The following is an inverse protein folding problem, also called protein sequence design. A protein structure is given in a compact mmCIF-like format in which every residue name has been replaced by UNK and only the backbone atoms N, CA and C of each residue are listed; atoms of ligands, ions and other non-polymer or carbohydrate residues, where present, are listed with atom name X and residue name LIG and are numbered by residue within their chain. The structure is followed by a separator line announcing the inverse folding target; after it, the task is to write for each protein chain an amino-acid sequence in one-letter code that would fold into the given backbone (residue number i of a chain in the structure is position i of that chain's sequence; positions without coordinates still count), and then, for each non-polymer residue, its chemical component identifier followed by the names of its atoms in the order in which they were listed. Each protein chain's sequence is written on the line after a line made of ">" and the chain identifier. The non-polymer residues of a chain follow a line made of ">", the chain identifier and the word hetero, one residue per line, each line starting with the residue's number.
data_IF_134248040477
#
_entry.id   IF_134248040477
#
_cell.length_a   1.000
_cell.length_b   1.000
_cell.length_c   1.000
_cell.angle_alpha   90.00
_cell.angle_beta   90.00
_cell.angle_gamma   90.00
#
_symmetry.space_group_name_H-M   'P 1'
#
loop_
_entity.id
_entity.type
_entity.pdbx_description
1 polymer ?
#
# COMPACT_ATOMS: atom_id res chain seq x y z
N UNK A 1 -2.64 -5.73 -22.75
CA UNK A 1 -2.39 -7.24 -22.28
C UNK A 1 -0.97 -7.32 -20.93
N UNK A 2 0.25 -6.82 -21.29
CA UNK A 2 1.27 -7.06 -20.30
C UNK A 2 0.84 -5.59 -18.89
N UNK A 3 0.09 -4.83 -19.06
CA UNK A 3 0.13 -4.04 -18.02
C UNK A 3 -0.49 -4.36 -16.66
N UNK A 4 -1.66 -5.52 -16.97
CA UNK A 4 -2.38 -6.14 -16.10
C UNK A 4 -1.63 -7.29 -15.61
N UNK A 5 -0.73 -8.19 -15.90
CA UNK A 5 -0.10 -9.39 -14.94
C UNK A 5 0.87 -8.79 -14.16
N UNK A 6 1.24 -7.63 -15.22
CA UNK A 6 2.37 -6.44 -13.27
C UNK A 6 1.64 -6.25 -12.53
N UNK A 7 0.26 -5.48 -12.97
CA UNK A 7 -0.03 -4.94 -11.78
C UNK A 7 -0.69 -5.97 -10.82
N UNK A 8 -1.09 -6.95 -11.43
CA UNK A 8 -1.66 -8.29 -10.24
C UNK A 8 -0.47 -8.50 -9.43
N UNK A 9 1.14 -8.75 -9.92
CA UNK A 9 2.10 -8.74 -9.00
C UNK A 9 2.56 -7.92 -8.30
N UNK A 10 2.31 -6.44 -8.38
CA UNK A 10 2.18 -5.32 -7.54
C UNK A 10 1.30 -5.77 -6.51
N UNK A 11 0.16 -5.89 -6.52
CA UNK A 11 -0.90 -6.07 -5.73
C UNK A 11 -0.46 -7.61 -4.64
N UNK A 12 -0.21 -8.48 -5.49
CA UNK A 12 0.78 -9.56 -4.77
C UNK A 12 1.43 -8.92 -3.64
N UNK A 13 2.34 -8.09 -4.41
CA UNK A 13 3.24 -7.63 -3.55
C UNK A 13 3.53 -6.71 -2.47
N UNK A 14 2.19 -5.87 -2.30
CA UNK A 14 1.44 -5.51 -1.27
C UNK A 14 0.70 -6.23 -0.54
N UNK A 15 -0.35 -7.38 -0.83
CA UNK A 15 -1.27 -8.00 -0.10
C UNK A 15 0.22 -8.93 0.81
N UNK A 16 1.70 -9.37 0.86
CA UNK A 16 2.88 -9.92 1.36
C UNK A 16 2.99 -8.58 2.18
N UNK A 17 2.96 -7.32 2.19
CA UNK A 17 3.36 -6.45 2.77
C UNK A 17 2.11 -6.41 3.95
N UNK A 18 0.96 -5.87 3.34
CA UNK A 18 -0.29 -5.99 4.83
C UNK A 18 0.09 -7.39 5.44
N UNK A 19 0.07 -8.73 5.30
CA UNK A 19 0.68 -9.56 6.14
C UNK A 19 1.65 -9.17 7.14
N UNK A 20 2.93 -8.82 6.90
CA UNK A 20 3.81 -8.15 7.54
C UNK A 20 3.50 -7.17 8.33
N UNK A 21 3.10 -6.11 8.03
CA UNK A 21 2.58 -5.10 8.59
C UNK A 21 1.52 -5.27 10.16
N UNK A 22 0.21 -6.36 9.69
CA UNK A 22 -0.53 -6.33 10.65
C UNK A 22 -0.17 -7.95 11.21
N UNK A 23 0.90 -8.12 11.25
CA UNK A 23 1.87 -9.82 11.48
C UNK A 23 0.66 -11.00 11.15
N UNK A 24 0.03 -11.36 10.19
CA UNK A 24 -0.97 -11.98 9.65
C UNK A 24 -0.42 -13.76 8.88
N UNK A 25 -0.63 -14.51 9.28
CA UNK A 25 -0.68 -15.97 8.41
C UNK A 25 -1.45 -15.58 7.02
N UNK A 26 -1.15 -16.27 6.21
CA UNK A 26 -0.94 -16.54 5.01
C UNK A 26 -2.46 -16.67 4.52
N UNK A 27 -3.08 -17.05 5.28
CA UNK A 27 -4.96 -17.29 5.35
C UNK A 27 -5.65 -16.37 5.68
N UNK A 28 -5.08 -16.08 6.84
CA UNK A 28 -5.71 -14.04 7.15
C UNK A 28 -5.30 -12.97 6.46
N UNK A 29 -4.03 -13.06 5.69
CA UNK A 29 -3.90 -12.01 4.60
C UNK A 29 -4.92 -12.49 3.97
N UNK A 30 -5.58 -13.33 2.72
CA UNK A 30 -6.58 -13.60 1.77
C UNK A 30 -7.54 -13.27 3.11
N UNK A 31 -8.23 -13.17 3.74
CA UNK A 31 -9.33 -13.01 4.33
C UNK A 31 -9.53 -11.35 4.70
N UNK A 32 -8.99 -10.57 4.86
CA UNK A 32 -8.55 -9.52 5.05
C UNK A 32 -8.54 -8.70 3.94
N UNK A 33 -7.82 -9.21 2.75
CA UNK A 33 -7.24 -8.50 1.47
C UNK A 33 -6.38 -9.59 0.70
N UNK A 34 -7.18 -9.73 -0.44
CA UNK A 34 -6.65 -10.85 -1.67
C UNK A 34 -6.16 -9.15 -2.26
N UNK A 35 -5.20 -9.62 -3.18
CA UNK A 35 -4.16 -9.10 -4.34
C UNK A 35 -5.36 -8.50 -5.07
N UNK A 36 -6.94 -9.19 -5.61
CA UNK A 36 -7.67 -8.53 -6.17
C UNK A 36 -8.56 -7.61 -5.36
N UNK A 37 -8.89 -7.50 -4.18
CA UNK A 37 -9.34 -6.64 -3.44
C UNK A 37 -8.42 -5.51 -3.67
N UNK A 38 -6.77 -5.96 -2.88
CA UNK A 38 -6.20 -4.73 -3.50
C UNK A 38 -6.16 -4.05 -4.81
N UNK A 39 -6.06 -4.67 -6.18
CA UNK A 39 -6.45 -4.08 -7.15
C UNK A 39 -7.18 -2.97 -7.15
N UNK A 40 -8.53 -3.31 -6.48
CA UNK A 40 -9.71 -2.44 -6.40
C UNK A 40 -9.48 -1.12 -5.57
N UNK A 41 -9.05 -1.34 -4.85
CA UNK A 41 -8.76 -0.10 -4.18
C UNK A 41 -7.27 0.03 -3.64
N UNK A 42 -5.78 -0.12 -4.38
CA UNK A 42 -4.68 0.20 -3.85
C UNK A 42 -4.08 1.08 -2.72
N UNK A 43 -4.44 2.40 -3.19
CA UNK A 43 -4.31 3.59 -2.27
C UNK A 43 -4.74 3.36 -1.06
N UNK A 44 -5.71 2.88 -0.59
CA UNK A 44 -6.86 2.82 0.58
C UNK A 44 -5.77 1.76 1.40
N UNK A 45 -5.92 0.60 0.43
CA UNK A 45 -4.74 -0.30 1.67
C UNK A 45 -3.76 -0.11 1.75
N UNK A 46 -2.85 1.07 0.90
CA UNK A 46 -1.96 1.95 1.40
C UNK A 46 -1.57 2.29 2.62
N UNK A 47 -2.92 3.16 2.47
CA UNK A 47 -3.31 4.36 3.87
C UNK A 47 -3.72 3.26 5.04
N UNK A 48 -4.20 2.19 4.92
CA UNK A 48 -4.58 1.48 5.99
C UNK A 48 -3.20 0.87 6.83
N UNK A 49 -2.67 0.49 5.57
CA UNK A 49 -1.73 -0.72 6.23
C UNK A 49 -0.21 1.03 6.78
N UNK A 50 -0.02 1.77 6.20
CA UNK A 50 0.63 3.35 6.94
C UNK A 50 -0.46 3.74 8.35
N UNK A 51 -1.26 3.97 8.20
CA UNK A 51 -2.29 4.20 9.43
C UNK A 51 -2.35 3.24 10.64
N UNK A 52 -2.10 1.61 10.47
CA UNK A 52 -1.69 1.21 11.43
C UNK A 52 -0.40 1.36 12.63
N UNK A 53 -0.92 1.25 13.36
CA UNK A 53 -0.12 2.07 14.93
C UNK A 53 0.37 3.40 14.49
N UNK A 54 -0.06 4.33 13.83
CA UNK A 54 -0.07 5.85 13.85
C UNK A 54 0.39 6.30 14.77
N UNK A 55 -0.48 5.88 15.72
CA UNK A 55 -0.13 6.81 17.34
C UNK A 55 1.21 6.49 17.89
N UNK A 56 1.95 5.54 17.74
CA UNK A 56 3.40 5.12 18.40
C UNK A 56 4.35 5.62 17.51
N UNK A 57 4.33 5.68 16.22
CA UNK A 57 4.97 6.74 15.51
C UNK A 57 5.58 7.80 15.78
N UNK A 58 7.07 8.67 15.30
CA UNK A 58 7.49 9.82 15.56
C UNK A 58 6.87 11.23 15.00
N UNK A 59 7.57 12.26 14.88
CA UNK A 59 6.85 13.02 14.13
C UNK A 59 7.00 13.00 12.47
N UNK A 60 8.98 12.72 12.36
CA UNK A 60 9.35 12.61 10.94
C UNK A 60 8.63 11.70 9.73
N UNK A 61 8.07 10.23 10.87
CA UNK A 61 7.05 9.26 10.30
C UNK A 61 6.08 9.76 9.58
N UNK A 62 5.48 10.49 10.92
CA UNK A 62 4.01 10.96 11.23
C UNK A 62 3.76 11.86 9.28
N UNK A 63 4.88 12.75 9.08
CA UNK A 63 5.18 13.75 8.20
C UNK A 63 5.46 13.11 6.67
N UNK A 64 6.17 12.10 6.71
CA UNK A 64 6.17 11.47 5.31
C UNK A 64 4.72 10.62 5.31
N UNK A 65 4.08 10.00 6.18
CA UNK A 65 2.58 9.37 5.65
C UNK A 65 1.52 10.46 5.51
N UNK A 66 1.46 11.73 5.85
CA UNK A 66 0.98 12.83 5.42
C UNK A 66 1.38 13.19 4.65
N UNK A 67 2.71 13.45 3.76
CA UNK A 67 3.09 13.26 2.83
C UNK A 67 2.31 12.51 1.34
N UNK A 68 2.42 11.52 1.90
CA UNK A 68 1.93 10.24 1.22
C UNK A 68 0.76 10.53 0.74
N UNK A 69 -0.56 10.60 1.58
CA UNK A 69 -1.62 10.73 1.69
C UNK A 69 -1.94 12.05 0.89
N UNK A 70 -1.52 13.19 1.14
CA UNK A 70 -1.64 14.47 0.39
C UNK A 70 -1.76 14.06 -1.01
N UNK A 71 -0.51 13.61 -1.31
CA UNK A 71 0.25 13.30 -3.03
C UNK A 71 -0.63 12.40 -3.57
N UNK A 72 -1.17 11.44 -3.35
CA UNK A 72 -2.12 10.20 -3.73
C UNK A 72 -3.47 10.64 -3.53
N UNK A 73 -3.97 11.69 -3.27
CA UNK A 73 -5.47 11.50 -2.39
C UNK A 73 -6.38 11.48 -3.40
N UNK A 74 -6.13 11.63 -5.09
CA UNK A 74 -6.75 11.81 -5.33
C UNK A 74 -6.97 10.24 -6.92
N UNK A 75 -6.31 9.47 -5.82
CA UNK A 75 -6.22 7.26 -6.05
C UNK A 75 -7.39 7.18 -5.13
N UNK A 76 -7.96 7.66 -4.63
CA UNK A 76 -8.49 6.98 -3.09
C UNK A 76 -9.80 6.12 -3.77
N UNK A 77 -10.57 6.28 -5.01
CA UNK A 77 -11.68 5.43 -5.63
C UNK A 77 -10.95 5.11 -6.91
N UNK A 78 -10.35 5.10 -7.11
CA UNK A 78 -9.40 4.57 -8.96
C UNK A 78 -9.09 2.90 -8.47
N UNK A 79 -9.46 2.14 -9.13
CA UNK A 79 -8.34 0.80 -9.56
C UNK A 79 -7.30 1.03 -10.00
N UNK A 80 -6.53 0.14 -10.04
CA UNK A 80 -4.99 -0.18 -10.10
C UNK A 80 -5.06 0.64 -11.93
N UNK A 81 -5.81 -0.29 -12.30
CA UNK A 81 -6.06 -0.42 -14.01
C UNK A 81 -6.04 1.11 -13.87
N UNK A 82 -7.09 2.02 -13.69
CA UNK A 82 -7.65 3.32 -13.78
C UNK A 82 -6.58 4.57 -13.05
N UNK A 83 -5.67 4.07 -12.46
CA UNK A 83 -4.00 4.69 -11.88
C UNK A 83 -3.00 4.80 -12.96
N UNK A 84 -3.13 5.63 -13.81
CA UNK A 84 -1.77 5.67 -14.68
C UNK A 84 -0.39 4.65 -14.01
N UNK A 85 -0.16 3.89 -14.88
CA UNK A 85 1.02 2.60 -14.34
C UNK A 85 2.01 3.15 -13.68
N UNK A 86 2.81 4.09 -14.29
CA UNK A 86 3.81 5.20 -13.89
C UNK A 86 3.34 5.97 -12.66
N UNK A 87 2.40 6.22 -12.40
CA UNK A 87 1.27 6.88 -11.09
C UNK A 87 1.69 5.38 -9.86
N UNK A 88 1.47 3.99 -10.09
CA UNK A 88 0.78 2.84 -9.37
C UNK A 88 2.37 2.82 -8.77
N UNK A 89 3.81 2.95 -9.89
CA UNK A 89 4.56 2.34 -9.40
C UNK A 89 5.32 3.21 -8.70
N UNK A 90 5.28 4.41 -8.77
CA UNK A 90 5.88 5.73 -7.74
C UNK A 90 4.99 5.38 -6.51
N UNK A 91 3.91 5.56 -6.58
CA UNK A 91 3.31 5.34 -5.17
C UNK A 91 3.51 3.82 -4.12
N UNK A 92 3.51 2.82 -5.01
CA UNK A 92 4.13 1.54 -4.39
C UNK A 92 5.69 1.57 -3.66
N UNK A 93 6.56 2.46 -4.86
CA UNK A 93 8.26 2.96 -4.09
C UNK A 93 7.74 3.52 -2.72
N UNK A 94 7.24 4.61 -2.79
CA UNK A 94 7.27 5.55 -1.55
C UNK A 94 6.38 5.04 -0.14
N UNK A 95 5.82 4.00 -1.00
CA UNK A 95 4.50 3.30 0.80
C UNK A 95 5.90 2.03 0.65
N UNK A 96 6.56 1.58 -0.07
CA UNK A 96 7.30 0.59 0.13
C UNK A 96 8.81 1.20 1.17
N UNK A 97 8.87 2.35 1.06
CA UNK A 97 10.18 3.04 1.34
C UNK A 97 9.62 3.86 2.90
N UNK A 98 8.65 3.94 2.87
CA UNK A 98 7.92 4.43 4.29
C UNK A 98 8.09 3.13 5.25
N UNK A 99 7.20 2.06 4.73
CA UNK A 99 7.17 0.73 5.42
C UNK A 99 8.76 0.55 5.96
N UNK A 100 9.69 0.62 5.18
CA UNK A 100 10.89 0.05 5.69
C UNK A 100 11.61 0.67 6.76
N UNK A 101 11.26 2.43 6.65
CA UNK A 101 11.49 3.34 7.90
C UNK A 101 10.87 2.48 9.02
N UNK A 102 9.72 2.57 9.09
CA UNK A 102 8.95 1.82 10.37
C UNK A 102 9.68 0.73 10.52
N UNK A 103 10.00 -0.19 9.88
CA UNK A 103 10.77 -1.16 10.35
C UNK A 103 12.37 -1.28 10.60
N UNK A 104 13.20 0.01 10.49
CA UNK A 104 14.20 -0.14 11.19
C UNK A 104 14.73 0.58 12.83
N UNK A 105 13.09 1.07 13.26
CA UNK A 105 13.07 1.52 14.60
C UNK A 105 12.50 0.49 15.30
#
# INVERSE_FOLDING_TARGET
>A
MENGAYLHNVAVSLQHTLGRVFNLGIKEQYEIADACTIQKSPYMWMVIMLMNKYSTFDMTIKDQIKDFIEKYCDCANKTMDEIDFIKVDKMVKEFKNIINVIKGE
#
